data_IF_157342908090
#
_entry.id   IF_157342908090
#
_cell.length_a   1.000
_cell.length_b   1.000
_cell.length_c   1.000
_cell.angle_alpha   90.00
_cell.angle_beta   90.00
_cell.angle_gamma   90.00
#
_symmetry.space_group_name_H-M   'P 1'
#
loop_
_entity.id
_entity.type
_entity.pdbx_description
1 polymer ?
#
# COMPACT_ATOMS: atom_id res chain seq x y z
N UNK A 1 -1.36 -11.16 -30.44
CA UNK A 1 -0.50 -10.25 -29.67
C UNK A 1 -1.02 -9.30 -28.80
N UNK A 2 -1.48 -9.87 -27.61
CA UNK A 2 -1.74 -8.79 -26.52
C UNK A 2 -0.38 -8.03 -26.19
N UNK A 3 -0.93 -6.62 -25.89
CA UNK A 3 -0.03 -5.34 -25.50
C UNK A 3 0.50 -5.93 -24.08
N UNK A 4 1.71 -5.98 -23.64
CA UNK A 4 2.31 -6.15 -22.78
C UNK A 4 1.65 -4.57 -21.70
N UNK A 5 0.31 -4.80 -20.94
CA UNK A 5 0.16 -3.71 -19.69
C UNK A 5 0.50 -4.07 -18.44
N UNK A 6 2.03 -3.94 -18.72
CA UNK A 6 3.07 -3.57 -17.70
C UNK A 6 2.14 -2.34 -16.85
N UNK A 7 1.25 -2.79 -15.88
CA UNK A 7 0.61 -1.98 -15.17
C UNK A 7 1.26 -0.60 -14.67
N UNK A 8 0.82 0.18 -14.91
CA UNK A 8 1.97 1.42 -14.30
C UNK A 8 1.72 1.41 -12.80
N UNK A 9 2.52 1.70 -12.13
CA UNK A 9 2.55 1.25 -10.69
C UNK A 9 1.44 2.62 -10.34
N UNK A 10 -0.23 2.40 -9.36
CA UNK A 10 -1.03 3.11 -8.95
C UNK A 10 -0.32 4.24 -7.96
N UNK A 11 -0.34 5.24 -8.60
CA UNK A 11 1.00 6.59 -8.17
C UNK A 11 -0.73 7.40 -7.86
N UNK A 12 -0.82 7.94 -6.30
CA UNK A 12 -1.59 8.84 -5.43
C UNK A 12 -0.65 9.88 -4.94
N UNK A 13 -1.40 11.20 -5.27
CA UNK A 13 -1.15 12.38 -4.24
C UNK A 13 -1.33 12.31 -3.53
N UNK A 14 -1.40 12.49 -1.77
CA UNK A 14 -2.02 12.42 -0.53
C UNK A 14 -0.76 13.63 0.61
N UNK A 15 -1.58 14.21 0.68
CA UNK A 15 -1.15 15.07 2.08
C UNK A 15 0.39 16.11 1.30
N UNK A 16 0.74 16.21 0.00
CA UNK A 16 1.73 16.68 -0.89
C UNK A 16 3.12 15.56 -0.45
N UNK A 17 2.47 14.22 -0.40
CA UNK A 17 3.26 13.04 -0.83
C UNK A 17 2.89 12.47 -1.82
N UNK A 18 4.21 11.98 -2.91
CA UNK A 18 3.20 11.01 -3.87
C UNK A 18 3.86 9.49 -3.08
N UNK A 19 2.63 8.79 -3.67
CA UNK A 19 3.06 7.44 -3.01
C UNK A 19 2.09 6.59 -4.10
N UNK A 20 3.03 6.19 -4.80
CA UNK A 20 2.94 4.94 -5.73
C UNK A 20 3.03 3.70 -4.96
N UNK A 21 2.05 2.63 -5.58
CA UNK A 21 1.68 1.09 -5.26
C UNK A 21 2.05 0.55 -6.13
N UNK A 22 3.80 -0.10 -5.92
CA UNK A 22 4.47 -0.87 -6.78
C UNK A 22 3.87 -2.32 -6.41
N UNK A 23 3.54 -2.99 -5.53
CA UNK A 23 2.80 -4.28 -5.41
C UNK A 23 1.93 -4.09 -4.29
N UNK A 24 0.60 -5.24 -4.75
CA UNK A 24 -0.58 -4.75 -3.23
C UNK A 24 -0.96 -6.34 -4.05
N UNK A 25 -1.20 -6.97 -2.35
CA UNK A 25 -1.79 -8.38 -2.38
C UNK A 25 -2.39 -8.49 -1.26
N UNK A 26 -3.93 -8.82 -1.19
CA UNK A 26 -4.89 -9.04 -0.33
C UNK A 26 -4.41 -10.55 0.54
N UNK A 27 -4.50 -10.12 1.81
CA UNK A 27 -4.49 -11.46 2.75
C UNK A 27 -5.41 -12.48 2.62
N UNK A 28 -5.21 -13.81 2.51
CA UNK A 28 -5.70 -14.46 1.91
C UNK A 28 -6.84 -15.42 3.66
N UNK A 29 -6.58 -15.18 4.37
CA UNK A 29 -6.94 -14.73 5.96
C UNK A 29 -7.82 -14.06 6.35
N UNK A 30 -7.02 -13.27 6.10
CA UNK A 30 -8.03 -11.77 6.74
C UNK A 30 -8.29 -10.86 5.26
N UNK A 31 -9.42 -10.35 5.65
CA UNK A 31 -10.03 -9.87 3.84
C UNK A 31 -9.53 -8.06 4.16
N UNK A 32 -9.35 -7.17 5.37
CA UNK A 32 -8.99 -6.41 5.98
C UNK A 32 -7.19 -5.92 5.57
N UNK A 33 -6.53 -7.05 5.83
CA UNK A 33 -5.37 -6.96 5.47
C UNK A 33 -4.74 -7.09 4.08
N UNK A 34 -3.47 -6.18 3.86
CA UNK A 34 -2.72 -6.18 2.45
C UNK A 34 -1.50 -6.10 2.72
N UNK A 35 -0.69 -6.77 2.12
CA UNK A 35 0.70 -6.61 1.84
C UNK A 35 1.08 -5.92 0.54
N UNK A 36 1.48 -4.77 0.90
CA UNK A 36 2.21 -3.80 -0.21
C UNK A 36 3.54 -3.16 0.07
N UNK A 37 4.05 -3.14 -1.33
CA UNK A 37 5.23 -2.66 -1.60
C UNK A 37 4.97 -0.91 -2.21
N UNK A 38 5.71 -0.12 -1.53
CA UNK A 38 4.93 1.47 -1.88
C UNK A 38 6.36 2.31 -2.05
N UNK A 39 5.87 3.21 -2.77
CA UNK A 39 7.52 4.13 -3.17
C UNK A 39 6.56 6.03 -2.61
N UNK A 40 7.13 6.32 -1.53
CA UNK A 40 6.87 7.57 -0.87
C UNK A 40 7.73 8.72 -1.35
N UNK A 41 7.53 9.53 -1.74
CA UNK A 41 8.21 10.61 -2.52
C UNK A 41 9.26 10.27 -3.16
N UNK A 42 10.27 9.17 -3.48
CA UNK A 42 11.30 8.65 -4.31
C UNK A 42 11.52 7.40 -3.08
N UNK A 43 11.54 7.50 -2.26
CA UNK A 43 11.55 6.30 -0.89
C UNK A 43 10.70 5.27 -1.06
N UNK A 44 11.79 4.34 -1.66
CA UNK A 44 10.89 3.24 -1.51
C UNK A 44 10.82 1.94 -0.44
N UNK A 45 10.09 1.85 0.62
CA UNK A 45 9.25 1.00 1.75
C UNK A 45 9.30 -0.21 1.13
N UNK A 46 9.61 -1.36 2.01
CA UNK A 46 10.08 -2.82 1.50
C UNK A 46 8.18 -2.81 1.94
N UNK A 47 8.04 -4.32 1.62
CA UNK A 47 6.89 -5.06 1.97
C UNK A 47 6.53 -4.87 3.46
N UNK A 48 5.36 -4.50 3.66
CA UNK A 48 4.76 -4.76 4.93
C UNK A 48 3.38 -4.68 5.08
N UNK A 49 2.87 -4.95 6.46
CA UNK A 49 1.44 -5.40 6.40
C UNK A 49 0.41 -3.70 6.71
N UNK A 50 -1.08 -3.53 6.32
CA UNK A 50 -1.38 -2.34 5.77
C UNK A 50 -2.67 -3.54 6.63
N UNK A 51 -3.56 -2.64 7.59
CA UNK A 51 -4.23 -3.54 8.32
C UNK A 51 -5.57 -2.45 8.31
N UNK A 52 -6.43 -2.41 7.54
CA UNK A 52 -7.17 -1.61 7.23
C UNK A 52 -8.42 -1.29 7.84
N UNK A 53 -8.89 -2.22 8.81
CA UNK A 53 -9.65 -2.23 9.54
C UNK A 53 -9.28 -1.40 11.18
N UNK A 54 -7.86 -1.38 11.05
CA UNK A 54 -7.65 -0.31 12.51
C UNK A 54 -6.65 1.04 11.91
N UNK A 55 -6.59 0.89 10.80
CA UNK A 55 -5.77 2.17 9.69
C UNK A 55 -4.19 1.98 10.19
N UNK A 56 -4.26 0.81 10.61
CA UNK A 56 -2.61 0.67 10.98
C UNK A 56 -1.41 0.23 9.61
N UNK A 57 -0.16 0.75 9.85
CA UNK A 57 0.76 0.06 8.66
C UNK A 57 1.57 -0.43 9.65
N UNK A 58 2.33 -2.01 9.95
CA UNK A 58 2.89 -2.96 10.40
C UNK A 58 4.43 -3.07 9.43
N UNK A 59 5.08 -2.46 9.88
CA UNK A 59 6.91 -2.79 8.94
C UNK A 59 6.97 -4.00 9.34
N UNK A 60 7.85 -4.46 8.69
CA UNK A 60 8.52 -6.10 8.42
C UNK A 60 9.19 -6.18 9.77
N UNK A 61 9.53 -5.06 10.67
CA UNK A 61 10.18 -5.44 12.02
C UNK A 61 9.37 -5.48 12.81
N UNK A 62 7.89 -5.31 12.71
CA UNK A 62 6.98 -5.63 13.75
C UNK A 62 6.51 -3.79 13.83
N UNK A 63 7.32 -2.93 14.21
CA UNK A 63 6.71 -1.64 14.30
C UNK A 63 5.30 -0.87 13.63
N UNK A 64 4.39 -0.51 14.59
CA UNK A 64 3.11 -0.21 14.14
C UNK A 64 3.48 1.43 13.74
N UNK A 65 2.96 1.72 12.91
CA UNK A 65 2.88 3.50 12.38
C UNK A 65 1.27 3.57 11.84
N UNK A 66 0.74 4.47 13.03
CA UNK A 66 -0.44 4.85 12.79
C UNK A 66 -0.79 6.41 11.78
N UNK A 67 -1.46 6.99 11.31
CA UNK A 67 -1.88 7.63 9.98
C UNK A 67 -0.47 8.31 9.15
N UNK A 68 -0.34 6.87 8.44
CA UNK A 68 0.89 6.79 7.85
C UNK A 68 -0.09 7.28 5.95
N UNK A 69 0.78 8.02 5.38
CA UNK A 69 0.16 8.26 3.83
C UNK A 69 0.11 7.16 3.41
N UNK A 70 0.30 6.22 3.23
CA UNK A 70 0.72 4.68 2.62
C UNK A 70 -0.77 3.51 2.77
N UNK A 71 -0.76 3.64 4.04
CA UNK A 71 -2.07 3.44 4.44
C UNK A 71 -3.18 3.98 4.12
N UNK A 72 -3.39 5.10 3.74
CA UNK A 72 -4.70 6.01 3.45
C UNK A 72 -5.00 5.30 1.59
N UNK A 73 -3.63 5.47 1.17
CA UNK A 73 -3.94 4.46 -0.17
C UNK A 73 -4.04 2.97 -0.59
N UNK A 74 -3.17 2.75 0.23
CA UNK A 74 -3.94 0.99 0.52
C UNK A 74 -5.29 0.81 0.62
N UNK A 75 -5.83 1.06 1.97
CA UNK A 75 -7.09 1.29 2.22
C UNK A 75 -8.00 1.41 1.63
N UNK A 76 -7.59 2.64 0.35
CA UNK A 76 -8.58 2.86 -0.44
C UNK A 76 -9.42 1.53 -1.17
N UNK A 77 -8.07 0.46 -1.45
CA UNK A 77 -8.24 -1.07 -2.38
C UNK A 77 -9.67 -1.34 -1.70
N UNK A 78 -9.54 -1.42 -0.23
CA UNK A 78 -10.09 -1.99 0.44
C UNK A 78 -11.76 -1.75 0.38
N UNK A 79 -12.42 -0.40 0.17
CA UNK A 79 -13.63 0.49 -0.52
C UNK A 79 -14.16 -0.20 -2.03
N UNK A 80 -13.48 -0.84 -2.53
CA UNK A 80 -13.41 -1.27 -4.00
C UNK A 80 -14.23 -2.60 -4.10
#
# INVERSE_FOLDING_TARGET
MFPNAHGAPLCHIVADHQVCVLKITRSAKYYWEYRAVVQIDDKRRPMGRYNCRTQEYVSSDGQRILNDVATQVICSFFKQ
#
